data_IF_900719007313
#
_entry.id   IF_900719007313
#
_cell.length_a   1.000
_cell.length_b   1.000
_cell.length_c   1.000
_cell.angle_alpha   90.00
_cell.angle_beta   90.00
_cell.angle_gamma   90.00
#
_symmetry.space_group_name_H-M   'P 1'
#
loop_
_entity.id
_entity.type
_entity.pdbx_description
1 polymer ?
#
# COMPACT_ATOMS: atom_id res chain seq x y z
N UNK A 1 20.57 2.74 -4.13
CA UNK A 1 19.68 1.62 -3.57
C UNK A 1 20.04 1.06 -4.92
N UNK A 2 19.60 -0.93 -4.38
CA UNK A 2 19.63 -1.25 -5.67
C UNK A 2 18.46 -1.31 -6.94
N UNK A 3 18.95 -1.23 -7.93
CA UNK A 3 17.94 -0.97 -9.29
C UNK A 3 16.91 -2.33 -9.47
N UNK A 4 16.09 -1.12 -9.70
CA UNK A 4 14.59 -2.32 -9.93
C UNK A 4 14.70 -2.55 -11.31
N UNK A 5 15.45 -3.74 -11.62
CA UNK A 5 15.56 -4.30 -12.70
C UNK A 5 15.65 -5.63 -13.17
N UNK A 6 14.65 -6.12 -12.05
CA UNK A 6 14.04 -7.71 -12.80
C UNK A 6 12.81 -7.52 -12.19
N UNK A 7 12.03 -8.38 -12.64
CA UNK A 7 10.38 -8.74 -11.53
C UNK A 7 10.20 -8.93 -10.48
N UNK A 8 11.10 -9.80 -10.02
CA UNK A 8 11.31 -10.24 -8.86
C UNK A 8 12.24 -8.74 -7.71
N UNK A 9 13.45 -8.20 -8.39
CA UNK A 9 12.78 -6.73 -7.37
C UNK A 9 11.94 -5.90 -7.54
N UNK A 10 11.34 -6.10 -8.15
CA UNK A 10 10.03 -4.91 -8.39
C UNK A 10 9.12 -5.48 -7.67
N UNK A 11 9.00 -6.57 -8.05
CA UNK A 11 7.51 -7.20 -6.17
C UNK A 11 8.53 -7.08 -4.97
N UNK A 12 9.36 -7.44 -4.95
CA UNK A 12 10.19 -7.42 -3.65
C UNK A 12 9.95 -6.04 -2.85
N UNK A 13 10.59 -5.09 -3.62
CA UNK A 13 10.85 -3.64 -3.34
C UNK A 13 9.18 -3.18 -2.92
N UNK A 14 7.97 -3.64 -3.68
CA UNK A 14 6.95 -3.04 -3.74
C UNK A 14 6.13 -3.71 -2.40
N UNK A 15 6.12 -4.96 -1.74
CA UNK A 15 6.06 -5.50 -0.93
C UNK A 15 7.08 -4.73 0.20
N UNK A 16 7.90 -4.82 0.39
CA UNK A 16 8.66 -4.04 1.04
C UNK A 16 8.36 -2.59 1.71
N UNK A 17 8.51 -1.87 0.99
CA UNK A 17 7.72 -0.85 0.84
C UNK A 17 6.17 -0.06 1.35
N UNK A 18 5.27 -1.25 0.84
CA UNK A 18 3.83 -1.50 1.10
C UNK A 18 3.89 -1.81 2.58
N UNK A 19 4.86 -2.78 2.75
CA UNK A 19 4.59 -3.32 4.54
C UNK A 19 5.39 -2.47 5.47
N UNK A 20 6.43 -0.92 4.70
CA UNK A 20 6.80 -0.75 5.97
C UNK A 20 5.91 0.79 5.94
N UNK A 21 4.97 1.55 5.49
CA UNK A 21 4.55 2.49 4.85
C UNK A 21 3.22 2.32 5.73
N UNK A 22 2.78 1.14 5.67
CA UNK A 22 1.27 0.69 6.41
C UNK A 22 1.53 0.91 7.65
N UNK A 23 2.94 -0.38 8.35
CA UNK A 23 2.86 -0.70 9.28
C UNK A 23 3.51 0.83 10.23
N UNK A 24 4.36 1.77 9.50
CA UNK A 24 5.19 2.69 10.23
C UNK A 24 3.70 3.96 10.17
N UNK A 25 3.04 4.18 9.71
CA UNK A 25 1.55 4.79 9.45
C UNK A 25 0.58 4.75 10.23
N UNK A 26 0.19 3.36 10.38
CA UNK A 26 -0.59 2.60 11.89
C UNK A 26 0.01 3.10 13.09
N UNK A 27 1.12 2.63 13.48
CA UNK A 27 2.11 2.69 14.74
C UNK A 27 2.20 3.72 14.92
N UNK A 28 2.25 4.76 14.33
CA UNK A 28 2.70 5.71 14.73
C UNK A 28 1.60 6.58 14.93
N UNK A 29 0.24 6.53 14.29
CA UNK A 29 -0.91 7.10 14.52
C UNK A 29 -1.79 6.85 16.17
N UNK A 30 -1.72 5.38 15.98
CA UNK A 30 -2.16 5.23 17.52
C UNK A 30 -1.19 5.52 18.56
N UNK A 31 0.17 5.29 18.61
CA UNK A 31 0.93 5.65 19.24
C UNK A 31 1.22 7.33 20.11
N UNK A 32 0.53 8.37 18.56
CA UNK A 32 0.57 9.84 18.97
C UNK A 32 -0.61 9.66 19.70
N UNK A 33 -1.96 9.32 19.35
CA UNK A 33 -3.47 8.92 20.40
C UNK A 33 -3.17 8.62 21.49
N UNK A 34 -2.67 7.44 21.96
CA UNK A 34 -2.71 6.48 23.01
C UNK A 34 -2.02 7.18 23.87
N UNK A 35 -0.70 7.91 23.97
CA UNK A 35 0.16 8.90 24.80
C UNK A 35 1.15 7.44 25.52
N UNK A 36 0.59 7.73 27.20
CA UNK A 36 1.13 6.72 28.17
C UNK A 36 0.73 5.62 28.22
N UNK A 37 -1.05 5.91 27.91
CA UNK A 37 -1.97 4.61 27.32
C UNK A 37 -0.82 3.16 26.51
N UNK A 38 0.04 3.36 25.37
CA UNK A 38 0.61 3.10 24.84
C UNK A 38 0.74 1.50 25.11
N UNK A 39 1.31 1.01 26.14
CA UNK A 39 2.19 -0.40 26.55
C UNK A 39 0.65 -1.22 26.87
N UNK A 40 -0.03 -0.47 27.56
CA UNK A 40 -1.82 -1.07 28.26
C UNK A 40 -2.35 -1.43 26.50
N UNK A 41 -2.76 -1.36 25.90
CA UNK A 41 -3.22 -0.89 24.52
C UNK A 41 -3.34 -2.76 24.30
N UNK A 42 -1.90 -3.55 24.16
CA UNK A 42 -1.35 -4.40 24.23
C UNK A 42 -1.80 -5.45 24.91
N UNK A 43 -2.39 -5.35 26.14
CA UNK A 43 -2.99 -6.55 26.89
C UNK A 43 -4.41 -6.21 26.54
N UNK A 44 -4.79 -5.74 25.66
CA UNK A 44 -6.36 -5.62 25.08
C UNK A 44 -6.39 -6.35 24.07
N UNK A 45 -7.24 -8.08 24.16
CA UNK A 45 -7.50 -9.01 23.04
C UNK A 45 -8.15 -8.17 22.11
N UNK A 46 -9.37 -7.47 22.38
CA UNK A 46 -9.90 -6.70 21.38
C UNK A 46 -9.66 -5.64 20.47
N UNK A 47 -8.85 -5.03 21.63
CA UNK A 47 -8.22 -4.12 20.65
C UNK A 47 -6.76 -4.58 19.29
N UNK A 48 -6.23 -5.23 20.27
CA UNK A 48 -5.01 -6.46 19.58
C UNK A 48 -6.23 -7.27 18.09
N UNK A 49 -7.05 -7.61 17.93
CA UNK A 49 -8.30 -7.97 16.67
C UNK A 49 -8.48 -6.55 16.03
N UNK A 50 -8.65 -5.79 16.71
CA UNK A 50 -9.01 -4.69 15.58
C UNK A 50 -7.83 -4.10 15.15
N UNK A 51 -6.95 -3.54 15.82
CA UNK A 51 -4.91 -3.94 15.22
C UNK A 51 -4.31 -4.75 14.24
N UNK A 52 -4.73 -6.31 14.66
CA UNK A 52 -4.82 -6.77 13.04
C UNK A 52 -5.85 -6.54 11.85
N UNK A 53 -6.80 -6.37 11.96
CA UNK A 53 -7.63 -5.84 10.60
C UNK A 53 -7.36 -4.58 10.42
N UNK A 54 -6.80 -3.76 11.04
CA UNK A 54 -6.51 -2.50 10.31
C UNK A 54 -4.76 -2.90 9.94
N UNK A 55 -3.72 -3.37 10.29
CA UNK A 55 -2.74 -3.68 9.51
C UNK A 55 -3.15 -4.36 7.94
N UNK A 56 -3.79 -5.23 8.08
CA UNK A 56 -4.05 -5.63 6.79
C UNK A 56 -5.03 -5.39 5.77
N UNK A 57 -6.25 -4.64 6.34
CA UNK A 57 -6.54 -3.89 5.45
C UNK A 57 -6.05 -2.53 4.72
N UNK A 58 -4.75 -1.68 5.57
CA UNK A 58 -3.87 -0.89 5.12
C UNK A 58 -2.76 -1.63 4.21
N UNK A 59 -2.30 -2.52 4.73
CA UNK A 59 -1.13 -3.18 3.47
C UNK A 59 -1.81 -3.63 2.07
N UNK A 60 -3.01 -3.96 2.06
CA UNK A 60 -3.88 -4.26 0.81
C UNK A 60 -3.94 -2.91 0.11
N UNK A 61 -4.30 -2.46 0.59
CA UNK A 61 -4.34 -0.83 -0.08
C UNK A 61 -3.27 -0.16 -0.69
N UNK A 62 -2.18 -0.14 0.14
CA UNK A 62 -0.79 0.10 0.29
C UNK A 62 0.19 -0.83 -0.84
N UNK A 63 -0.46 -2.23 -0.88
CA UNK A 63 0.26 -3.12 -1.98
C UNK A 63 -0.78 -2.42 -3.08
N UNK A 64 -1.90 -2.39 -3.17
CA UNK A 64 -2.21 -1.92 -4.52
C UNK A 64 -1.98 -0.26 -5.48
N UNK A 65 -1.96 0.14 -4.19
CA UNK A 65 -1.32 1.51 -4.45
C UNK A 65 -0.15 1.88 -4.91
N UNK A 66 0.65 1.01 -4.66
CA UNK A 66 1.85 0.79 -5.16
C UNK A 66 2.03 0.47 -6.44
N UNK A 67 1.74 -1.20 -6.42
CA UNK A 67 1.01 -1.81 -8.02
C UNK A 67 0.73 -0.74 -9.00
N UNK A 68 -0.11 -0.25 -8.55
CA UNK A 68 -0.81 0.38 -9.86
C UNK A 68 0.29 1.65 -9.96
N UNK A 69 0.76 2.53 -9.12
CA UNK A 69 1.78 3.56 -9.43
C UNK A 69 2.97 2.99 -10.18
N UNK A 70 3.25 1.64 -9.85
CA UNK A 70 4.66 1.54 -10.58
C UNK A 70 4.46 0.92 -11.49
N UNK A 71 2.91 0.33 -12.31
CA UNK A 71 2.61 0.19 -13.98
C UNK A 71 2.08 1.18 -14.40
N UNK A 72 1.68 2.34 -14.08
CA UNK A 72 1.39 3.64 -14.44
C UNK A 72 3.50 4.36 -14.64
N UNK A 73 4.38 4.03 -13.63
CA UNK A 73 5.61 4.26 -14.42
C UNK A 73 6.34 3.70 -15.11
N UNK A 74 5.85 2.29 -15.61
CA UNK A 74 6.42 1.24 -16.95
C UNK A 74 5.84 2.16 -18.12
N UNK A 75 3.96 2.83 -18.36
CA UNK A 75 3.52 3.36 -18.86
C UNK A 75 4.64 4.88 -19.61
N UNK A 76 4.71 5.18 -18.31
CA UNK A 76 5.34 6.76 -18.86
C UNK A 76 6.29 6.92 -18.70
N UNK A 77 8.08 5.67 -18.92
CA UNK A 77 8.93 5.40 -19.61
C UNK A 77 8.90 4.59 -20.81
N UNK A 78 7.66 4.35 -21.98
CA UNK A 78 6.92 3.66 -22.81
C UNK A 78 7.31 2.43 -22.70
N UNK A 79 8.15 1.52 -21.69
CA UNK A 79 8.17 0.09 -21.87
C UNK A 79 6.79 -0.33 -22.00
N UNK A 80 5.58 0.37 -20.99
CA UNK A 80 4.71 -0.62 -21.24
C UNK A 80 3.43 0.00 -21.79
N UNK A 81 1.90 -0.70 -22.44
CA UNK A 81 0.83 -0.24 -22.71
C UNK A 81 0.09 0.07 -21.28
N UNK A 82 -0.94 0.72 -21.52
CA UNK A 82 -2.68 0.29 -20.32
C UNK A 82 -2.33 -0.90 -20.03
N UNK A 83 -2.81 -2.15 -20.97
CA UNK A 83 -3.33 -3.32 -21.00
C UNK A 83 -1.84 -4.01 -19.94
N UNK A 84 -0.62 -3.68 -20.57
CA UNK A 84 0.39 -4.70 -20.05
C UNK A 84 0.61 -4.45 -18.56
N UNK A 85 0.23 -2.53 -18.02
CA UNK A 85 0.77 -2.22 -16.96
C UNK A 85 -0.58 -2.70 -15.92
N UNK A 86 -1.82 -3.07 -16.30
CA UNK A 86 -2.82 -3.68 -15.63
C UNK A 86 -2.27 -4.93 -15.59
N UNK A 87 -2.47 -5.79 -16.44
CA UNK A 87 -1.63 -7.23 -16.38
C UNK A 87 -0.62 -7.64 -14.85
N UNK A 88 0.48 -6.76 -15.28
CA UNK A 88 1.62 -6.60 -14.47
C UNK A 88 1.35 -6.07 -12.73
N UNK A 89 0.23 -5.01 -12.65
CA UNK A 89 -0.08 -4.71 -11.59
C UNK A 89 -0.66 -5.80 -10.59
N UNK A 90 -1.88 -6.67 -11.58
CA UNK A 90 -2.21 -7.71 -10.79
C UNK A 90 -1.40 -8.54 -10.80
N UNK A 91 -0.33 -9.14 -11.09
CA UNK A 91 0.45 -10.00 -11.14
C UNK A 91 1.30 -9.67 -9.49
N UNK A 92 1.54 -8.29 -9.27
CA UNK A 92 2.58 -7.91 -8.17
C UNK A 92 1.26 -8.01 -6.95
N UNK A 93 0.44 -7.64 -7.30
CA UNK A 93 -0.87 -8.23 -5.79
C UNK A 93 -0.86 -9.37 -5.55
N UNK A 94 -1.42 -10.13 -6.62
CA UNK A 94 -1.68 -11.35 -6.51
C UNK A 94 -0.20 -12.01 -5.69
N UNK A 95 0.84 -11.70 -6.36
CA UNK A 95 1.85 -12.49 -5.86
C UNK A 95 2.06 -12.21 -4.28
N UNK A 96 2.14 -10.55 -3.94
CA UNK A 96 2.57 -10.58 -2.57
C UNK A 96 1.32 -10.79 -1.98
N UNK A 97 -0.04 -10.98 -2.30
CA UNK A 97 -1.33 -10.94 -1.40
C UNK A 97 -1.02 -12.70 -1.11
N UNK A 98 -0.66 -13.36 -1.97
CA UNK A 98 -1.45 -14.88 -1.79
C UNK A 98 0.00 -15.53 -1.22
N UNK A 99 1.46 -14.86 -0.66
CA UNK A 99 2.19 -15.49 -0.02
C UNK A 99 2.22 -15.30 1.60
N UNK A 100 1.28 -14.73 1.83
CA UNK A 100 0.54 -14.57 3.21
C UNK A 100 -0.43 -15.33 3.68
N UNK A 101 -0.16 -16.38 4.31
CA UNK A 101 -1.41 -17.30 5.10
C UNK A 101 -2.19 -16.26 5.82
N UNK A 102 -2.78 -16.16 5.65
CA UNK A 102 -4.00 -16.04 6.91
C UNK A 102 -5.04 -16.30 7.82
N UNK A 103 -4.26 -16.38 9.04
CA UNK A 103 -4.70 -16.36 10.38
C UNK A 103 -5.15 -15.43 11.52
N UNK A 104 -4.69 -14.17 10.91
CA UNK A 104 -4.77 -13.09 11.95
C UNK A 104 -6.48 -12.61 11.59
N UNK A 105 -7.15 -12.63 10.50
CA UNK A 105 -8.41 -12.21 9.99
C UNK A 105 -9.33 -12.75 9.35
N UNK A 106 -10.34 -13.10 9.15
CA UNK A 106 -11.31 -13.86 8.39
C UNK A 106 -10.72 -13.92 7.09
N UNK A 107 -10.33 -15.19 6.62
CA UNK A 107 -10.31 -15.25 4.84
C UNK A 107 -10.98 -14.70 3.99
N UNK A 108 -12.28 -14.03 4.04
CA UNK A 108 -13.43 -13.65 3.31
C UNK A 108 -12.84 -11.74 3.33
N UNK A 109 -12.48 -11.07 4.15
CA UNK A 109 -12.02 -9.80 4.59
C UNK A 109 -10.04 -9.67 3.71
N UNK A 110 -9.87 -10.69 3.79
CA UNK A 110 -8.36 -10.47 3.42
C UNK A 110 -8.91 -10.56 1.65
N UNK A 111 -9.42 -11.98 0.92
CA UNK A 111 -9.30 -12.07 -0.38
C UNK A 111 -10.68 -10.41 -0.62
N UNK A 112 -11.48 -10.23 -0.42
CA UNK A 112 -12.15 -9.01 -0.84
C UNK A 112 -11.20 -7.47 -0.67
N UNK A 113 -9.86 -7.28 0.04
CA UNK A 113 -8.62 -6.46 -0.55
C UNK A 113 -8.29 -6.84 -1.46
N UNK A 114 -7.65 -8.29 -1.92
CA UNK A 114 -7.54 -8.54 -2.78
C UNK A 114 -7.86 -8.29 -4.50
N UNK A 115 -9.56 -8.62 -4.12
CA UNK A 115 -10.21 -8.10 -5.11
C UNK A 115 -10.60 -6.82 -5.69
N UNK A 116 -10.91 -5.74 -4.32
CA UNK A 116 -10.88 -4.23 -4.44
C UNK A 116 -9.57 -3.86 -5.34
N UNK A 117 -8.43 -4.59 -4.89
CA UNK A 117 -7.14 -3.91 -5.39
C UNK A 117 -6.90 -4.49 -7.08
N UNK A 118 -7.83 -5.52 -7.31
CA UNK A 118 -7.18 -5.59 -8.85
C UNK A 118 -8.91 -5.23 -9.51
N UNK A 119 -9.93 -4.68 -8.80
CA UNK A 119 -10.59 -3.98 -9.56
C UNK A 119 -10.36 -2.63 -9.86
N UNK A 120 -9.38 -2.16 -8.92
CA UNK A 120 -8.79 -1.03 -9.13
C UNK A 120 -7.59 -0.70 -10.92
N UNK A 121 -7.38 -2.00 -10.86
CA UNK A 121 -6.37 -1.69 -11.86
C UNK A 121 -7.37 -1.82 -13.45
N UNK A 122 -8.78 -2.13 -12.89
CA UNK A 122 -9.55 -1.92 -14.36
C UNK A 122 -9.90 -0.58 -14.90
N UNK A 123 -10.03 0.12 -13.35
CA UNK A 123 -9.92 1.84 -13.16
C UNK A 123 -8.76 2.36 -13.62
N UNK A 124 -7.59 2.37 -13.45
CA UNK A 124 -6.64 2.92 -13.58
C UNK A 124 -6.66 3.93 -14.71
N UNK A 125 -6.33 5.12 -13.93
CA UNK A 125 -6.00 6.02 -15.02
C UNK A 125 -3.91 5.88 -14.99
N UNK A 126 -3.76 5.00 -16.50
CA UNK A 126 -2.24 4.74 -16.44
C UNK A 126 -1.62 5.67 -16.43
N UNK A 127 -1.83 6.83 -17.70
CA UNK A 127 -0.88 8.32 -17.96
C UNK A 127 -0.72 9.16 -16.81
N UNK A 128 -1.94 9.41 -16.12
CA UNK A 128 -2.44 10.23 -14.62
C UNK A 128 -1.30 10.19 -13.83
N UNK A 129 -1.67 8.72 -13.42
CA UNK A 129 -1.36 7.60 -12.00
C UNK A 129 0.27 7.56 -11.70
N UNK A 130 0.86 8.06 -12.83
CA UNK A 130 2.49 7.91 -12.54
C UNK A 130 3.26 9.63 -11.87
N UNK A 131 2.17 10.56 -11.96
CA UNK A 131 2.10 11.98 -11.41
C UNK A 131 1.37 12.16 -10.18
N UNK A 132 2.14 12.92 -9.36
CA UNK A 132 1.56 13.17 -8.19
C UNK A 132 1.24 12.17 -7.10
N UNK A 133 0.00 12.29 -6.13
CA UNK A 133 0.01 11.49 -5.36
C UNK A 133 -1.42 10.23 -5.25
N UNK A 134 -2.17 10.80 -6.42
CA UNK A 134 -3.22 10.15 -6.87
C UNK A 134 -3.57 8.42 -6.60
N UNK A 135 -2.23 7.65 -7.05
CA UNK A 135 -2.33 6.34 -6.63
C UNK A 135 -2.50 5.91 -5.02
N UNK A 136 -1.95 6.91 -4.24
CA UNK A 136 -1.57 6.38 -2.97
C UNK A 136 -2.70 7.15 -2.06
N UNK A 137 -3.92 7.67 -2.47
CA UNK A 137 -5.05 7.83 -1.70
C UNK A 137 -5.96 6.64 -0.97
N UNK A 138 -6.54 5.31 -1.53
CA UNK A 138 -6.73 4.67 -0.80
C UNK A 138 -5.94 3.87 0.45
N UNK A 139 -4.50 4.02 -0.09
CA UNK A 139 -3.97 3.81 1.34
C UNK A 139 -4.11 4.60 2.67
N UNK A 140 -4.19 6.38 2.22
CA UNK A 140 -4.69 6.90 3.01
C UNK A 140 -6.01 6.78 3.88
N UNK A 141 -7.26 6.30 2.94
CA UNK A 141 -8.56 6.30 3.19
C UNK A 141 -8.36 4.83 4.08
N UNK A 142 -7.68 3.77 3.98
CA UNK A 142 -7.73 2.40 4.70
C UNK A 142 -7.14 3.38 6.29
N UNK A 143 -6.27 3.93 6.43
CA UNK A 143 -5.92 3.69 7.66
C UNK A 143 -6.54 5.03 8.36
N UNK A 144 -7.75 6.07 7.67
CA UNK A 144 -8.73 7.07 8.33
C UNK A 144 -9.61 5.88 8.69
N UNK A 145 -9.83 4.98 7.81
CA UNK A 145 -10.83 4.07 8.18
C UNK A 145 -10.78 2.69 9.02
N UNK A 146 -10.01 2.25 9.23
CA UNK A 146 -9.36 0.72 10.00
C UNK A 146 -8.21 0.97 11.61
N UNK A 147 -8.07 2.60 11.16
CA UNK A 147 -7.27 2.79 12.44
C UNK A 147 -8.44 2.11 13.79
N UNK A 148 -7.69 1.60 14.90
CA UNK A 148 -8.59 1.02 16.08
C UNK A 148 -8.77 2.26 16.95
N UNK A 149 -8.71 3.44 16.27
CA UNK A 149 -9.31 4.62 17.11
C UNK A 149 -10.98 5.42 17.17
N UNK A 150 -11.10 5.97 18.16
CA UNK A 150 -12.75 6.28 18.17
C UNK A 150 -12.89 7.40 16.70
N UNK A 151 -14.28 7.05 16.18
CA UNK A 151 -14.43 7.93 15.06
C UNK A 151 -14.27 9.10 15.30
N UNK A 152 -14.51 9.95 16.18
CA UNK A 152 -14.73 11.11 16.56
C UNK A 152 -12.84 12.00 16.57
N UNK A 153 -12.54 10.77 16.73
CA UNK A 153 -11.05 11.29 17.04
C UNK A 153 -10.25 11.68 15.30
N UNK A 154 -10.71 10.26 14.67
CA UNK A 154 -10.40 10.05 13.01
C UNK A 154 -10.74 11.44 12.50
N UNK A 155 -11.97 11.52 12.89
CA UNK A 155 -12.55 12.88 12.37
C UNK A 155 -11.96 14.44 12.68
N UNK A 156 -11.34 14.41 13.72
CA UNK A 156 -10.20 15.50 13.98
C UNK A 156 -8.92 15.34 13.60
N UNK A 157 -8.26 14.21 13.65
CA UNK A 157 -7.10 13.93 13.10
C UNK A 157 -6.65 13.64 11.29
N UNK A 158 -8.04 13.68 10.44
CA UNK A 158 -7.95 12.99 8.89
C UNK A 158 -6.95 14.20 8.52
N UNK A 159 -7.07 14.92 8.51
CA UNK A 159 -5.92 15.94 7.07
C UNK A 159 -4.75 15.56 7.84
N UNK A 160 -3.74 15.14 8.76
CA UNK A 160 -2.38 15.64 9.52
C UNK A 160 -2.72 14.02 9.33
N UNK A 161 -3.34 13.07 9.36
CA UNK A 161 -2.99 11.67 9.57
C UNK A 161 -2.71 10.69 7.70
N UNK A 162 -3.66 11.79 7.24
CA UNK A 162 -3.25 11.50 5.87
C UNK A 162 -2.16 11.94 5.31
N UNK A 163 -1.84 13.51 5.46
CA UNK A 163 -0.54 14.26 5.06
C UNK A 163 0.67 13.25 5.46
N UNK A 164 0.48 13.06 6.97
CA UNK A 164 1.44 11.76 7.75
C UNK A 164 1.59 10.47 6.63
N UNK A 165 0.89 9.73 6.05
CA UNK A 165 0.96 8.80 5.10
C UNK A 165 1.38 9.08 3.79
N UNK A 166 0.94 10.06 3.43
CA UNK A 166 1.53 10.99 2.02
C UNK A 166 2.66 11.23 2.21
N UNK A 167 3.51 12.13 3.11
CA UNK A 167 5.29 12.46 3.05
C UNK A 167 5.47 11.04 3.47
N UNK A 168 5.36 10.06 3.52
CA UNK A 168 6.07 8.67 3.88
C UNK A 168 6.11 8.74 1.84
N UNK A 169 5.14 8.21 1.49
CA UNK A 169 5.25 7.90 -0.37
C UNK A 169 5.72 8.69 -0.81
N UNK A 170 6.33 10.14 -0.63
CA UNK A 170 7.31 11.12 -1.43
C UNK A 170 8.81 10.35 -1.76
N UNK A 171 8.99 9.36 -0.65
CA UNK A 171 10.18 8.93 -1.20
C UNK A 171 10.28 7.90 -1.57
N UNK A 172 9.31 7.00 -1.19
CA UNK A 172 8.96 5.63 -2.29
C UNK A 172 9.29 6.05 -4.08
N UNK A 173 7.92 7.23 -4.20
CA UNK A 173 7.84 7.90 -5.41
C UNK A 173 9.47 8.04 -6.01
N UNK A 174 10.08 8.80 -5.33
CA UNK A 174 11.38 9.27 -6.02
C UNK A 174 12.19 8.38 -5.70
N UNK A 175 12.24 7.16 -5.09
CA UNK A 175 13.67 5.76 -5.26
C UNK A 175 12.57 5.65 -6.34
N UNK A 176 11.78 5.25 -7.04
CA UNK A 176 11.48 4.35 -8.30
C UNK A 176 11.44 4.92 -9.37
N UNK A 177 11.20 6.78 -9.57
CA UNK A 177 11.83 7.34 -10.19
C UNK A 177 13.49 7.25 -10.45
N UNK A 178 13.98 7.17 -9.76
CA UNK A 178 15.75 7.37 -9.36
C UNK A 178 16.31 5.78 -9.89
N UNK A 179 15.41 4.58 -10.00
CA UNK A 179 16.16 3.07 -9.61
C UNK A 179 15.21 2.59 -10.76
N UNK A 180 14.07 2.66 -11.29
CA UNK A 180 13.44 2.12 -12.21
C UNK A 180 13.96 1.62 -13.47
N UNK A 181 14.60 0.34 -13.90
CA UNK A 181 14.69 -0.08 -15.25
C UNK A 181 13.95 -0.48 -15.95
N UNK A 182 12.78 -0.10 -16.48
CA UNK A 182 11.76 -0.81 -16.96
C UNK A 182 11.77 -1.48 -18.16
N UNK A 183 12.63 -1.21 -19.06
CA UNK A 183 12.75 -2.51 -20.42
C UNK A 183 13.38 -3.75 -19.34
N UNK A 184 14.28 -3.74 -18.73
CA UNK A 184 14.71 -4.98 -18.08
C UNK A 184 13.58 -5.47 -16.87
N UNK A 185 12.85 -4.57 -16.17
CA UNK A 185 11.58 -5.37 -15.74
C UNK A 185 10.41 -5.82 -16.84
N UNK A 186 10.41 -5.49 -18.01
CA UNK A 186 9.25 -6.00 -18.60
C UNK A 186 10.04 -7.17 -19.22
N UNK A 187 11.31 -7.59 -19.94
CA UNK A 187 11.93 -8.43 -20.05
C UNK A 187 11.75 -9.63 -19.39
N UNK A 188 11.88 -9.46 -17.92
CA UNK A 188 11.53 -10.58 -16.61
C UNK A 188 10.66 -10.65 -16.71
N UNK A 189 9.82 -10.08 -17.04
CA UNK A 189 8.24 -10.52 -16.67
C UNK A 189 6.97 -11.70 -17.20
#
# INVERSE_FOLDING_TARGET
MAPLDSMDAYIAYAEKQAAFVSQVSLYTYIKTRAGTQWPKLFEDETYLKSMKMARWHIFGAAVADLSIYLGAMLVKRGAADARTAQDLSRQVIIRILSNYQQDDIPAKDFAEMTDEGLLRCDHADWTELAEGPAAFQPSADALIRWAPIADELKTLDEEIVRNSIHMRWINVRRDIKDNLVADAVIASA
#
